data_IF_053721646944
#
_entry.id   IF_053721646944
#
_cell.length_a   1.000
_cell.length_b   1.000
_cell.length_c   1.000
_cell.angle_alpha   90.00
_cell.angle_beta   90.00
_cell.angle_gamma   90.00
#
_symmetry.space_group_name_H-M   'P 1'
#
loop_
_entity.id
_entity.type
_entity.pdbx_description
1 polymer ?
#
# COMPACT_ATOMS: atom_id res chain seq x y z
N UNK A 1 -6.84 6.19 4.23
CA UNK A 1 -7.73 7.27 3.77
C UNK A 1 -8.32 6.27 2.12
N UNK A 2 -9.85 7.17 1.87
CA UNK A 2 -10.34 6.62 0.73
C UNK A 2 -11.14 5.40 1.22
N UNK A 3 -11.18 4.19 0.25
CA UNK A 3 -11.56 2.59 0.48
C UNK A 3 -10.95 1.81 1.24
N UNK A 4 -10.33 2.70 2.30
CA UNK A 4 -9.24 1.96 2.96
C UNK A 4 -10.00 1.34 4.14
N UNK A 5 -9.79 0.21 4.71
CA UNK A 5 -10.45 -0.68 5.84
C UNK A 5 -9.79 0.34 7.07
N UNK A 6 -10.93 0.57 7.95
CA UNK A 6 -10.86 0.89 9.39
C UNK A 6 -9.66 1.11 9.99
N UNK A 7 -8.61 1.65 11.09
CA UNK A 7 -7.97 1.50 11.94
C UNK A 7 -8.35 0.34 12.85
N UNK A 8 -9.63 0.38 13.24
CA UNK A 8 -10.63 -1.16 13.82
C UNK A 8 -10.10 -2.19 13.33
N UNK A 9 -9.99 -2.32 11.56
CA UNK A 9 -9.75 -3.62 11.10
C UNK A 9 -9.19 -4.57 11.27
N UNK A 10 -9.18 -5.56 11.57
CA UNK A 10 -8.36 -6.71 11.96
C UNK A 10 -8.14 -7.55 10.43
N UNK A 11 -6.90 -7.95 10.28
CA UNK A 11 -5.99 -8.66 9.04
C UNK A 11 -5.27 -7.93 8.50
N UNK A 12 -4.07 -9.13 8.26
CA UNK A 12 -2.78 -8.87 6.94
C UNK A 12 -3.06 -7.88 5.80
N UNK A 13 -1.79 -7.51 5.37
CA UNK A 13 -1.83 -7.01 3.80
C UNK A 13 -3.20 -7.72 2.62
N UNK A 14 -2.65 -8.85 2.37
CA UNK A 14 -3.41 -9.56 1.62
C UNK A 14 -4.93 -9.67 1.64
N UNK A 15 -5.58 -9.85 3.52
CA UNK A 15 -6.90 -10.15 3.48
C UNK A 15 -7.43 -8.53 2.94
N UNK A 16 -6.59 -7.51 3.31
CA UNK A 16 -7.30 -5.96 2.58
C UNK A 16 -7.16 -5.82 1.46
N UNK A 17 -6.46 -6.24 0.47
CA UNK A 17 -6.43 -6.54 -0.84
C UNK A 17 -7.18 -6.92 -1.55
N UNK A 18 -7.81 -8.22 -0.68
CA UNK A 18 -8.87 -9.55 -1.29
C UNK A 18 -10.04 -8.52 -0.94
N UNK A 19 -10.25 -7.95 0.50
CA UNK A 19 -11.74 -7.32 0.75
C UNK A 19 -12.01 -5.89 -0.01
N UNK A 20 -11.04 -5.15 -0.33
CA UNK A 20 -10.80 -4.11 -1.58
C UNK A 20 -11.06 -4.46 -3.03
N UNK A 21 -10.48 -5.38 -3.21
CA UNK A 21 -10.73 -6.14 -4.58
C UNK A 21 -12.19 -6.15 -5.05
N UNK A 22 -13.48 -6.29 -3.94
CA UNK A 22 -14.92 -7.29 -4.03
C UNK A 22 -15.76 -5.87 -4.49
N UNK A 23 -14.89 -4.08 -4.05
CA UNK A 23 -15.79 -3.02 -3.94
C UNK A 23 -16.25 -2.96 -5.78
N UNK A 24 -17.27 -2.89 -6.32
CA UNK A 24 -18.09 -3.00 -7.43
C UNK A 24 -17.42 -1.30 -8.09
N UNK A 25 -16.53 -1.14 -8.79
CA UNK A 25 -16.25 0.03 -10.14
C UNK A 25 -17.48 0.39 -10.69
N UNK A 26 -18.39 -0.50 -10.98
CA UNK A 26 -19.26 0.19 -11.98
C UNK A 26 -20.14 1.49 -11.23
N UNK A 27 -20.25 1.16 -9.71
CA UNK A 27 -21.06 1.67 -8.97
C UNK A 27 -20.04 3.18 -8.36
N UNK A 28 -18.70 3.11 -8.89
CA UNK A 28 -17.77 3.89 -8.16
C UNK A 28 -16.62 4.85 -9.20
N UNK A 29 -17.44 5.18 -10.68
CA UNK A 29 -16.39 5.27 -11.50
C UNK A 29 -15.63 6.20 -11.37
N UNK A 30 -15.55 7.34 -10.36
CA UNK A 30 -15.14 8.60 -9.98
C UNK A 30 -13.59 7.77 -8.99
N UNK A 31 -13.39 6.54 -9.19
CA UNK A 31 -11.90 5.87 -8.75
C UNK A 31 -12.42 5.49 -6.93
N UNK A 32 -11.77 4.15 -7.19
CA UNK A 32 -11.42 3.78 -5.39
C UNK A 32 -10.09 3.62 -4.99
N UNK A 33 -9.83 4.91 -4.46
CA UNK A 33 -8.42 4.74 -3.34
C UNK A 33 -8.22 3.95 -2.63
N UNK A 34 -7.23 2.90 -2.65
CA UNK A 34 -6.53 2.34 -1.75
C UNK A 34 -4.74 3.02 -1.19
N UNK A 35 -4.46 3.11 0.36
CA UNK A 35 -3.55 3.72 0.97
C UNK A 35 -3.03 2.81 1.56
N UNK A 36 -1.36 1.81 1.06
CA UNK A 36 -1.16 0.67 2.55
C UNK A 36 -0.01 0.85 2.60
N UNK A 37 0.65 -0.07 2.99
CA UNK A 37 2.29 -0.11 3.52
C UNK A 37 2.67 -1.52 4.00
N UNK A 38 3.75 -2.10 3.32
CA UNK A 38 4.35 -3.20 3.90
C UNK A 38 5.49 -3.45 3.96
N UNK A 39 5.89 -4.08 4.87
CA UNK A 39 7.69 -4.00 5.35
C UNK A 39 8.50 -4.40 4.44
N UNK A 40 9.35 -4.70 3.75
CA UNK A 40 10.22 -5.10 2.53
C UNK A 40 10.08 -6.74 3.00
N UNK A 41 10.46 -6.89 4.27
CA UNK A 41 10.78 -8.24 4.21
C UNK A 41 9.86 -8.79 4.65
N UNK A 42 7.98 -8.24 4.78
CA UNK A 42 7.08 -9.35 4.01
C UNK A 42 7.05 -9.17 3.07
N UNK A 43 7.78 -9.11 1.86
CA UNK A 43 7.68 -9.46 0.74
C UNK A 43 8.74 -10.60 0.12
N UNK A 44 9.99 -10.89 1.26
CA UNK A 44 10.93 -11.54 0.84
C UNK A 44 12.24 -11.34 1.51
N UNK A 45 13.18 -12.46 1.83
CA UNK A 45 13.82 -12.36 2.19
C UNK A 45 15.14 -11.58 1.24
N UNK A 46 15.36 -11.77 0.12
CA UNK A 46 16.20 -11.30 -0.95
C UNK A 46 15.25 -10.31 -1.77
N UNK A 47 15.89 -9.26 -2.55
CA UNK A 47 15.19 -8.25 -3.44
C UNK A 47 14.52 -8.75 -3.79
N UNK A 48 15.27 -9.84 -4.64
CA UNK A 48 14.81 -10.42 -6.05
C UNK A 48 13.25 -11.14 -5.49
N UNK A 49 13.21 -11.94 -4.42
CA UNK A 49 11.91 -12.38 -3.58
C UNK A 49 10.82 -11.10 -3.39
N UNK A 50 11.29 -10.00 -3.22
CA UNK A 50 10.72 -9.37 -2.71
C UNK A 50 9.94 -8.24 -3.82
N UNK A 51 10.78 -8.32 -4.57
CA UNK A 51 9.98 -7.47 -6.71
C UNK A 51 9.31 -8.99 -7.15
N UNK A 52 9.55 -10.28 -7.04
CA UNK A 52 8.72 -11.52 -7.38
C UNK A 52 7.22 -11.55 -6.79
N UNK A 53 7.51 -11.75 -6.10
CA UNK A 53 6.19 -11.62 -4.66
C UNK A 53 5.26 -10.55 -5.19
N UNK A 54 5.90 -8.98 -4.91
CA UNK A 54 5.37 -8.15 -5.00
C UNK A 54 4.75 -7.90 -6.01
N UNK A 55 4.92 -8.47 -7.14
CA UNK A 55 4.26 -8.28 -8.84
C UNK A 55 3.24 -9.48 -8.98
N UNK A 56 3.42 -10.09 -8.31
CA UNK A 56 2.50 -11.48 -8.24
C UNK A 56 1.59 -11.05 -7.18
N UNK A 57 1.92 -10.66 -5.92
CA UNK A 57 0.60 -9.78 -5.46
C UNK A 57 -0.40 -8.73 -5.99
N UNK A 58 0.16 -7.57 -6.53
CA UNK A 58 -0.13 -6.78 -6.89
C UNK A 58 -1.33 -7.46 -9.00
N UNK A 59 -0.53 -8.44 -9.41
CA UNK A 59 -1.73 -8.97 -10.08
C UNK A 59 -2.71 -9.88 -9.86
N UNK A 60 -2.38 -10.73 -8.63
CA UNK A 60 -4.35 -11.16 -8.34
C UNK A 60 -4.48 -10.30 -7.64
N UNK A 61 -4.29 -8.94 -7.56
CA UNK A 61 -5.08 -7.64 -6.59
C UNK A 61 -5.97 -7.30 -8.41
N UNK A 62 -5.76 -6.60 -8.97
CA UNK A 62 -5.93 -5.58 -10.31
C UNK A 62 -6.66 -6.76 -11.31
N UNK A 63 -6.38 -8.05 -11.36
CA UNK A 63 -7.14 -9.08 -11.80
C UNK A 63 -8.47 -9.48 -11.19
N UNK A 64 -8.37 -9.48 -10.07
CA UNK A 64 -9.68 -9.50 -9.03
C UNK A 64 -10.38 -8.33 -9.02
N UNK A 65 -10.15 -7.08 -9.96
CA UNK A 65 -11.12 -6.05 -9.55
C UNK A 65 -10.89 -4.89 -9.05
N UNK A 66 -9.56 -5.24 -8.19
CA UNK A 66 -9.09 -3.90 -7.78
C UNK A 66 -8.66 -2.73 -8.52
N UNK A 67 -9.06 -1.82 -8.36
CA UNK A 67 -8.59 -0.50 -9.18
C UNK A 67 -7.33 0.32 -9.15
N UNK A 68 -6.99 0.76 -7.91
CA UNK A 68 -5.70 1.04 -7.80
C UNK A 68 -5.77 1.29 -6.40
N UNK A 69 -4.08 1.08 -6.04
CA UNK A 69 -3.53 1.31 -4.79
C UNK A 69 -2.16 2.09 -5.04
N UNK A 70 -2.36 2.68 -3.70
CA UNK A 70 -1.21 3.63 -3.19
C UNK A 70 -0.19 2.52 -2.17
N UNK A 71 0.70 2.75 -2.52
CA UNK A 71 1.81 1.20 -1.74
C UNK A 71 3.28 2.12 -1.75
N UNK A 72 2.89 1.96 -0.49
CA UNK A 72 4.60 2.37 0.66
C UNK A 72 4.98 1.21 0.58
N UNK A 73 6.43 0.62 0.41
CA UNK A 73 6.96 -0.56 1.08
C UNK A 73 8.57 0.22 1.28
N UNK A 74 8.48 0.56 2.88
CA UNK A 74 8.88 0.80 4.02
C UNK A 74 8.56 0.19 5.61
N UNK A 75 9.68 -0.04 6.04
CA UNK A 75 9.65 0.02 7.87
C UNK A 75 9.69 1.62 8.13
N UNK A 76 8.11 1.41 9.09
CA UNK A 76 8.13 2.38 9.97
C UNK A 76 9.05 3.23 11.15
N UNK A 77 9.75 2.49 11.75
CA UNK A 77 11.20 2.36 12.43
C UNK A 77 12.27 3.25 11.67
N UNK A 78 12.21 2.58 10.30
CA UNK A 78 13.50 3.43 9.02
C UNK A 78 12.47 4.27 8.42
N UNK A 79 11.87 4.65 8.45
CA UNK A 79 10.69 6.27 8.06
C UNK A 79 11.22 7.11 8.92
N UNK A 80 10.78 7.01 10.65
CA UNK A 80 10.72 7.46 11.49
C UNK A 80 12.41 8.54 11.85
N UNK A 81 13.53 7.02 11.45
CA UNK A 81 14.76 7.46 11.98
C UNK A 81 14.80 9.02 11.16
N UNK A 82 14.84 8.10 10.06
CA UNK A 82 15.33 8.92 8.69
C UNK A 82 14.52 10.50 8.84
N UNK A 83 13.84 10.46 8.78
CA UNK A 83 12.50 11.80 9.17
C UNK A 83 13.25 12.78 10.60
N UNK A 84 13.70 11.89 11.75
CA UNK A 84 14.49 12.79 12.99
C UNK A 84 15.98 13.07 12.73
N UNK A 85 16.06 12.04 11.38
CA UNK A 85 18.04 12.52 10.80
C UNK A 85 17.31 13.91 10.01
N UNK A 86 16.32 14.93 9.55
CA UNK A 86 16.36 15.35 8.93
C UNK A 86 16.37 14.95 6.99
N UNK A 87 16.10 14.04 7.16
CA UNK A 87 16.44 13.40 5.86
C UNK A 87 14.98 13.49 5.03
N UNK A 88 14.44 14.03 3.54
CA UNK A 88 13.22 13.70 2.73
C UNK A 88 13.15 12.12 3.05
N UNK A 89 11.76 11.80 3.44
CA UNK A 89 10.72 11.25 3.09
C UNK A 89 9.72 11.14 2.02
N UNK A 90 9.55 10.57 0.99
CA UNK A 90 8.33 10.61 -0.05
C UNK A 90 7.61 9.46 0.50
N UNK A 91 6.24 9.78 1.01
CA UNK A 91 5.31 8.44 1.25
C UNK A 91 4.09 8.88 0.08
N UNK A 92 3.55 7.85 -0.29
CA UNK A 92 2.43 7.70 -0.96
C UNK A 92 1.37 7.99 0.26
N UNK A 93 0.14 8.90 -0.27
CA UNK A 93 -1.17 9.00 1.11
C UNK A 93 -2.61 8.60 -0.11
N UNK A 94 -2.99 9.62 -0.23
CA UNK A 94 -4.64 9.46 -0.69
C UNK A 94 -4.72 9.96 -2.18
N UNK A 95 -3.92 9.50 -3.20
CA UNK A 95 -3.74 9.55 -4.59
C UNK A 95 -2.79 10.10 -5.26
N UNK A 96 -1.88 10.66 -4.13
CA UNK A 96 -0.50 11.19 -4.39
C UNK A 96 0.94 11.07 -3.46
N UNK A 97 1.61 11.88 -3.76
CA UNK A 97 2.94 11.85 -2.70
C UNK A 97 3.00 12.65 -2.25
N UNK A 98 3.20 12.73 -0.92
CA UNK A 98 3.96 14.16 -0.28
C UNK A 98 5.25 13.69 0.14
N UNK A 99 6.16 14.44 0.55
CA UNK A 99 7.65 14.66 1.40
C UNK A 99 7.26 14.83 2.27
N UNK A 100 8.06 14.17 3.68
CA UNK A 100 8.07 14.53 5.05
C UNK A 100 8.15 15.36 5.36
N UNK A 101 9.30 16.12 4.74
CA UNK A 101 9.72 17.55 4.65
C UNK A 101 8.89 18.68 4.40
N UNK A 102 8.22 19.27 5.55
CA UNK A 102 7.35 20.89 5.13
C UNK A 102 7.85 21.76 6.26
#
# INVERSE_FOLDING_TARGET
PGANPSNKASGGWLQNLNSLKKLDFAHANDGISLTTQVSPKALGKTFDEQVANLVTILDGYFEGGGQHVNLNVMDLKDVYDKIMNGEDVIVRISGYCVNTKY
#
